data_IF_895302202692
#
_entry.id   IF_895302202692
#
_cell.length_a   1.000
_cell.length_b   1.000
_cell.length_c   1.000
_cell.angle_alpha   90.00
_cell.angle_beta   90.00
_cell.angle_gamma   90.00
#
_symmetry.space_group_name_H-M   'P 1'
#
loop_
_entity.id
_entity.type
_entity.pdbx_description
1 polymer ?
#
# COMPACT_ATOMS: atom_id res chain seq x y z
N UNK A 1 -50.57 -7.01 -33.41
CA UNK A 1 -49.24 -7.48 -34.17
C UNK A 1 -48.21 -6.20 -33.65
N UNK A 2 -49.08 -5.00 -33.03
CA UNK A 2 -48.89 -4.16 -32.42
C UNK A 2 -47.98 -4.61 -30.78
N UNK A 3 -48.57 -4.91 -30.26
CA UNK A 3 -47.88 -5.76 -29.05
C UNK A 3 -46.78 -6.56 -29.15
N UNK A 4 -46.63 -7.29 -30.05
CA UNK A 4 -45.24 -7.74 -30.59
C UNK A 4 -44.17 -6.85 -30.73
N UNK A 5 -44.25 -5.72 -31.59
CA UNK A 5 -43.21 -5.14 -31.88
C UNK A 5 -43.15 -4.38 -30.44
N UNK A 6 -43.88 -3.50 -29.44
CA UNK A 6 -43.25 -3.29 -28.61
C UNK A 6 -42.39 -4.13 -27.37
N UNK A 7 -42.90 -5.73 -27.49
CA UNK A 7 -41.84 -6.76 -27.18
C UNK A 7 -40.98 -6.57 -27.58
N UNK A 8 -40.95 -6.74 -28.63
CA UNK A 8 -39.72 -6.56 -29.52
C UNK A 8 -38.36 -5.62 -29.46
N UNK A 9 -39.53 -4.09 -29.49
CA UNK A 9 -38.23 -3.24 -29.09
C UNK A 9 -38.05 -3.43 -27.54
N UNK A 10 -38.77 -3.57 -26.83
CA UNK A 10 -38.15 -3.73 -24.98
C UNK A 10 -37.05 -4.37 -25.35
N UNK A 11 -37.05 -5.45 -25.89
CA UNK A 11 -35.97 -6.73 -25.61
C UNK A 11 -34.89 -6.20 -26.47
N UNK A 12 -35.25 -5.31 -27.38
CA UNK A 12 -33.93 -5.02 -28.21
C UNK A 12 -33.28 -3.57 -27.47
N UNK A 13 -33.94 -2.87 -26.75
CA UNK A 13 -33.57 -2.15 -25.89
C UNK A 13 -32.73 -2.55 -24.77
N UNK A 14 -33.42 -3.51 -24.09
CA UNK A 14 -32.74 -4.13 -23.06
C UNK A 14 -31.47 -4.66 -23.36
N UNK A 15 -30.95 -5.54 -24.56
CA UNK A 15 -29.62 -6.22 -25.34
C UNK A 15 -28.92 -4.95 -25.45
N UNK A 16 -29.06 -4.09 -25.92
CA UNK A 16 -28.65 -2.58 -26.48
C UNK A 16 -27.75 -2.12 -25.10
N UNK A 17 -28.77 -1.93 -23.92
CA UNK A 17 -28.77 -1.23 -22.71
C UNK A 17 -27.65 -2.07 -22.35
N UNK A 18 -27.89 -3.57 -22.07
CA UNK A 18 -26.32 -4.66 -21.91
C UNK A 18 -25.32 -4.52 -22.47
N UNK A 19 -25.07 -3.87 -23.29
CA UNK A 19 -24.00 -3.89 -24.36
C UNK A 19 -22.75 -2.63 -23.85
N UNK A 20 -23.98 -1.92 -24.12
CA UNK A 20 -23.21 -0.49 -23.42
C UNK A 20 -22.64 -0.13 -21.94
N UNK A 21 -23.73 -1.09 -21.09
CA UNK A 21 -23.29 -1.18 -19.78
C UNK A 21 -22.11 -2.06 -19.54
N UNK A 22 -21.48 -2.69 -19.99
CA UNK A 22 -20.56 -3.67 -19.75
C UNK A 22 -19.01 -3.40 -21.07
N UNK A 23 -19.41 -2.18 -22.04
CA UNK A 23 -18.50 -1.60 -22.34
C UNK A 23 -17.70 -0.38 -21.36
N UNK A 24 -18.73 0.19 -21.10
CA UNK A 24 -18.78 1.42 -19.88
C UNK A 24 -17.93 0.99 -18.91
N UNK A 25 -18.72 -0.03 -18.31
CA UNK A 25 -17.92 -1.00 -17.04
C UNK A 25 -16.24 -1.16 -17.35
N UNK A 26 -16.01 -1.79 -18.40
CA UNK A 26 -14.38 -2.79 -18.67
C UNK A 26 -13.81 -1.19 -18.91
N UNK A 27 -14.19 -0.12 -19.48
CA UNK A 27 -13.04 1.03 -19.39
C UNK A 27 -12.95 1.44 -18.58
N UNK A 28 -13.81 1.78 -17.60
CA UNK A 28 -13.38 2.44 -15.87
C UNK A 28 -12.82 1.43 -15.56
N UNK A 29 -12.73 0.06 -15.79
CA UNK A 29 -12.03 -0.96 -14.51
C UNK A 29 -10.74 -1.16 -14.90
N UNK A 30 -10.60 -1.03 -16.31
CA UNK A 30 -9.38 -1.43 -16.99
C UNK A 30 -8.41 0.29 -16.46
N UNK A 31 -9.26 1.49 -16.28
CA UNK A 31 -8.37 2.71 -15.72
C UNK A 31 -8.07 2.65 -13.95
N UNK A 32 -8.51 1.55 -13.22
CA UNK A 32 -8.23 1.62 -12.28
C UNK A 32 -9.08 1.97 -11.02
N UNK A 33 -10.29 1.84 -11.32
CA UNK A 33 -11.41 2.98 -10.87
C UNK A 33 -12.23 1.98 -9.92
N UNK A 34 -12.58 2.23 -8.76
CA UNK A 34 -13.39 0.77 -8.15
C UNK A 34 -14.54 0.85 -8.05
N UNK A 35 -15.37 2.35 -9.03
CA UNK A 35 -16.93 2.63 -9.20
C UNK A 35 -17.39 1.98 -10.40
N UNK A 36 -16.60 0.57 -11.12
CA UNK A 36 -17.06 0.57 -12.02
C UNK A 36 -18.40 -0.25 -12.24
N UNK A 37 -18.54 -0.61 -11.43
CA UNK A 37 -20.03 -0.87 -10.81
C UNK A 37 -21.78 -0.06 -11.12
N UNK A 38 -20.88 1.32 -10.85
CA UNK A 38 -22.17 2.45 -10.98
C UNK A 38 -21.91 2.99 -12.34
N UNK A 39 -20.70 2.47 -12.95
CA UNK A 39 -20.72 3.00 -14.72
C UNK A 39 -21.34 2.19 -15.16
N UNK A 40 -21.56 0.88 -14.98
CA UNK A 40 -22.55 0.06 -15.75
C UNK A 40 -23.91 0.75 -16.00
N UNK A 41 -24.54 1.01 -14.91
CA UNK A 41 -26.05 1.92 -14.92
C UNK A 41 -25.66 3.25 -16.00
N UNK A 42 -24.47 3.84 -15.96
CA UNK A 42 -24.12 4.35 -16.93
C UNK A 42 -24.41 4.54 -17.84
N UNK A 43 -24.12 3.30 -18.45
CA UNK A 43 -23.73 2.91 -19.64
C UNK A 43 -24.87 2.10 -20.33
N UNK A 44 -25.96 1.72 -19.22
CA UNK A 44 -26.86 0.74 -19.59
C UNK A 44 -27.75 2.31 -20.15
N UNK A 45 -27.95 2.98 -19.31
CA UNK A 45 -29.33 4.05 -19.75
C UNK A 45 -28.57 5.38 -21.10
N UNK A 46 -27.45 5.70 -20.76
CA UNK A 46 -26.88 6.72 -21.48
C UNK A 46 -26.05 6.26 -22.59
N UNK A 47 -25.61 5.19 -22.99
CA UNK A 47 -25.27 4.20 -23.75
C UNK A 47 -23.98 4.81 -24.39
N UNK A 48 -23.76 5.49 -25.38
CA UNK A 48 -22.50 6.30 -26.32
C UNK A 48 -21.53 7.50 -25.50
N UNK A 49 -23.24 8.45 -24.65
CA UNK A 49 -22.52 9.74 -24.12
C UNK A 49 -21.93 9.71 -22.41
N UNK A 50 -22.30 8.07 -21.92
CA UNK A 50 -21.23 7.61 -20.42
C UNK A 50 -20.22 7.13 -20.90
N UNK A 51 -20.49 6.44 -22.38
CA UNK A 51 -18.59 5.67 -22.74
C UNK A 51 -17.68 7.18 -23.05
N UNK A 52 -18.03 7.60 -23.58
CA UNK A 52 -17.12 9.11 -23.84
C UNK A 52 -16.97 9.79 -22.75
N UNK A 53 -17.96 9.72 -21.67
CA UNK A 53 -17.05 10.51 -20.68
C UNK A 53 -16.31 9.70 -19.61
N UNK A 54 -16.76 7.87 -19.81
CA UNK A 54 -15.99 7.32 -19.22
C UNK A 54 -14.33 7.44 -19.90
N UNK A 55 -14.38 7.42 -21.34
CA UNK A 55 -13.39 7.19 -22.06
C UNK A 55 -12.04 8.48 -21.90
N UNK A 56 -12.97 9.88 -21.43
CA UNK A 56 -12.59 10.83 -21.09
C UNK A 56 -11.70 11.00 -19.59
N UNK A 57 -12.00 10.20 -19.00
CA UNK A 57 -11.61 10.39 -17.57
C UNK A 57 -9.42 9.94 -17.50
N UNK A 58 -9.40 10.39 -16.97
CA UNK A 58 -7.67 10.31 -16.52
C UNK A 58 -7.53 8.89 -16.29
N UNK A 59 -6.46 8.24 -16.47
CA UNK A 59 -6.10 7.23 -15.47
C UNK A 59 -5.81 7.67 -13.92
N UNK A 60 -6.60 6.63 -12.65
CA UNK A 60 -6.49 7.02 -11.66
C UNK A 60 -5.27 6.13 -11.35
N UNK A 61 -4.56 7.88 -10.67
CA UNK A 61 -3.44 7.70 -10.00
C UNK A 61 -3.92 7.01 -8.98
N UNK A 62 -3.07 6.04 -8.50
CA UNK A 62 -3.04 5.32 -7.04
C UNK A 62 -3.83 5.76 -5.65
N UNK A 63 -4.21 7.22 -5.69
CA UNK A 63 -4.38 8.15 -5.07
C UNK A 63 -5.67 8.50 -5.08
N UNK A 64 -6.75 7.92 -5.32
CA UNK A 64 -8.24 7.85 -4.86
C UNK A 64 -8.58 7.18 -3.31
N UNK A 65 -8.13 7.61 -2.18
CA UNK A 65 -9.35 7.73 -1.21
C UNK A 65 -10.20 7.95 -1.38
N UNK A 66 -11.37 7.60 -2.55
CA UNK A 66 -12.95 7.68 -2.17
C UNK A 66 -13.37 7.43 -0.73
N UNK A 67 -13.65 7.94 0.18
CA UNK A 67 -14.08 7.65 1.24
C UNK A 67 -15.06 6.71 1.56
N UNK A 68 -14.89 5.69 2.33
CA UNK A 68 -15.90 4.82 2.81
C UNK A 68 -17.09 4.97 2.91
N UNK A 69 -17.73 5.02 1.61
CA UNK A 69 -19.67 5.01 2.32
C UNK A 69 -19.13 3.31 2.45
N UNK A 70 -19.72 3.11 3.47
CA UNK A 70 -20.00 1.48 4.69
C UNK A 70 -18.43 1.32 4.90
N UNK A 71 -18.39 1.46 6.22
CA UNK A 71 -17.66 0.83 7.09
C UNK A 71 -18.42 -0.16 7.44
N UNK A 72 -18.03 -1.57 6.53
CA UNK A 72 -18.07 -2.76 7.28
C UNK A 72 -16.74 -2.71 7.89
N UNK A 73 -17.31 -3.16 9.47
CA UNK A 73 -16.45 -3.96 10.23
C UNK A 73 -15.04 -5.03 10.34
N UNK A 74 -14.64 -4.87 8.96
CA UNK A 74 -12.76 -5.52 8.23
C UNK A 74 -12.21 -4.50 8.24
N UNK A 75 -11.86 -3.50 8.51
CA UNK A 75 -10.80 -2.51 7.89
C UNK A 75 -10.05 -2.30 9.20
N UNK A 76 -10.34 -2.93 10.15
CA UNK A 76 -9.44 -3.04 11.22
C UNK A 76 -8.14 -4.05 11.36
N UNK A 77 -7.28 -3.99 10.50
CA UNK A 77 -6.48 -4.68 10.01
C UNK A 77 -4.88 -4.64 9.57
N UNK A 78 -4.83 -3.61 8.53
CA UNK A 78 -3.72 -3.79 7.78
C UNK A 78 -3.50 -2.16 7.57
N UNK A 79 -3.53 -0.74 8.23
CA UNK A 79 -2.74 0.18 8.09
C UNK A 79 -1.83 0.21 9.39
N UNK A 80 -1.73 -0.39 10.48
CA UNK A 80 -1.16 -0.96 11.70
C UNK A 80 0.35 -1.19 11.44
N UNK A 81 1.23 -0.16 10.12
CA UNK A 81 2.63 -0.52 9.60
C UNK A 81 3.50 0.54 9.37
N UNK A 82 2.73 1.64 9.28
CA UNK A 82 4.24 2.28 9.31
C UNK A 82 3.65 4.29 9.55
N UNK A 83 3.14 4.56 10.73
CA UNK A 83 2.53 6.01 11.59
C UNK A 83 2.82 5.91 12.91
N UNK A 84 4.11 6.70 13.68
CA UNK A 84 4.49 6.27 14.54
C UNK A 84 3.19 6.42 15.67
N UNK A 85 3.20 6.01 16.40
CA UNK A 85 2.46 5.59 17.67
C UNK A 85 2.03 7.29 17.92
N UNK A 86 2.99 7.98 18.34
CA UNK A 86 3.17 9.01 19.04
C UNK A 86 2.52 10.54 17.79
N UNK A 87 1.67 10.11 16.67
CA UNK A 87 1.23 11.07 15.92
C UNK A 87 -0.52 10.96 16.42
N UNK A 88 -0.85 9.21 16.37
CA UNK A 88 -2.04 8.61 16.67
C UNK A 88 -2.94 9.04 17.38
N UNK A 89 -2.63 9.68 18.98
CA UNK A 89 -3.32 9.88 20.35
C UNK A 89 -4.43 11.39 20.04
N UNK A 90 -4.38 12.07 19.01
CA UNK A 90 -5.58 12.98 18.47
C UNK A 90 -5.98 13.46 17.77
N UNK A 91 -5.98 12.05 16.97
CA UNK A 91 -6.54 12.07 15.42
C UNK A 91 -7.79 11.57 15.75
N UNK A 92 -8.90 12.59 15.09
CA UNK A 92 -10.41 12.67 15.23
C UNK A 92 -10.46 10.88 14.29
N UNK A 93 -11.64 9.98 14.54
CA UNK A 93 -11.63 8.66 13.83
C UNK A 93 -11.69 8.44 12.19
N UNK A 94 -11.92 10.01 11.97
CA UNK A 94 -12.04 9.98 10.12
C UNK A 94 -11.02 11.42 9.74
N UNK A 95 -10.22 12.05 10.96
CA UNK A 95 -9.67 13.48 10.97
C UNK A 95 -8.11 13.37 10.51
N UNK A 96 -7.43 14.30 10.00
CA UNK A 96 -6.01 14.49 9.48
C UNK A 96 -5.50 15.75 10.50
N UNK A 97 -4.09 14.77 10.92
CA UNK A 97 -3.43 15.77 11.52
C UNK A 97 -2.68 16.72 10.86
N UNK A 98 -2.37 18.24 11.04
CA UNK A 98 -1.36 19.09 10.11
C UNK A 98 -0.35 19.08 10.93
N UNK A 99 0.92 18.93 9.90
CA UNK A 99 1.93 19.21 9.94
C UNK A 99 2.35 20.32 10.35
N UNK A 100 1.90 21.50 9.91
CA UNK A 100 2.63 22.85 10.28
C UNK A 100 2.23 23.20 11.39
N UNK A 101 1.07 22.96 11.97
CA UNK A 101 0.35 23.44 12.95
C UNK A 101 0.14 22.49 14.18
N UNK A 102 0.00 21.04 14.00
CA UNK A 102 -0.63 19.51 14.76
C UNK A 102 -1.92 19.76 15.10
N UNK A 103 -2.60 20.64 14.90
CA UNK A 103 -3.94 20.56 15.11
C UNK A 103 -4.96 19.40 14.38
N UNK A 104 -5.60 18.69 14.79
CA UNK A 104 -6.19 18.02 14.15
C UNK A 104 -7.46 18.43 13.36
N UNK A 105 -7.80 17.92 12.29
CA UNK A 105 -8.69 18.75 11.56
C UNK A 105 -9.69 17.10 10.93
N UNK A 106 -11.12 17.57 10.90
CA UNK A 106 -12.05 16.96 10.39
C UNK A 106 -11.78 16.12 8.96
N UNK A 107 -12.69 15.08 8.75
CA UNK A 107 -12.01 14.13 7.56
C UNK A 107 -12.30 15.33 6.13
N UNK A 108 -13.83 15.91 6.55
CA UNK A 108 -14.15 16.24 5.15
C UNK A 108 -12.99 18.28 4.76
N UNK A 109 -12.45 18.51 6.14
CA UNK A 109 -11.69 19.55 5.97
C UNK A 109 -10.55 19.45 5.08
N UNK A 110 -10.74 20.67 4.03
CA UNK A 110 -9.54 20.32 2.72
C UNK A 110 -8.36 21.41 3.35
N UNK A 111 -8.67 22.24 4.17
CA UNK A 111 -7.09 23.23 4.40
C UNK A 111 -7.62 23.67 6.09
N UNK A 112 -6.10 23.65 6.54
CA UNK A 112 -6.38 23.86 8.06
C UNK A 112 -6.14 24.90 8.57
N UNK A 113 -6.78 25.59 9.53
CA UNK A 113 -6.79 26.72 9.61
C UNK A 113 -5.28 27.51 9.95
N UNK A 114 -4.33 27.16 10.20
CA UNK A 114 -3.37 28.08 9.47
C UNK A 114 -2.19 28.03 8.22
N UNK A 115 -3.60 28.11 7.33
CA UNK A 115 -3.77 27.50 5.56
C UNK A 115 -2.53 26.69 4.87
N UNK A 116 -2.42 25.27 5.66
CA UNK A 116 -1.66 24.32 5.29
C UNK A 116 -3.12 23.32 4.78
N UNK A 117 -2.88 22.99 3.30
CA UNK A 117 -3.69 22.14 2.92
C UNK A 117 -3.69 21.00 3.52
N UNK A 118 -4.55 20.14 3.49
CA UNK A 118 -4.93 18.33 3.14
C UNK A 118 -3.91 17.93 1.99
N UNK A 119 -3.74 18.27 1.02
CA UNK A 119 -2.75 17.92 0.11
C UNK A 119 -1.38 18.07 -0.21
N UNK A 120 -1.22 19.29 0.48
CA UNK A 120 0.09 19.33 1.06
C UNK A 120 0.76 18.52 2.00
N UNK A 121 0.27 18.70 2.87
CA UNK A 121 0.38 17.40 4.27
C UNK A 121 0.51 15.89 3.67
N UNK A 122 -0.41 15.36 3.21
CA UNK A 122 -0.05 14.34 2.34
C UNK A 122 1.59 14.24 1.54
N UNK A 123 1.47 15.00 0.58
CA UNK A 123 2.65 15.29 -0.02
C UNK A 123 3.99 15.04 0.74
N UNK A 124 4.15 15.93 1.74
CA UNK A 124 4.69 16.08 2.95
C UNK A 124 5.42 14.50 3.39
N UNK A 125 4.43 13.78 3.89
CA UNK A 125 4.22 12.48 4.44
C UNK A 125 4.86 11.62 3.27
N UNK A 126 4.86 11.69 2.26
CA UNK A 126 4.91 10.41 1.50
C UNK A 126 6.27 10.77 0.95
N UNK A 127 6.65 11.80 1.08
CA UNK A 127 8.21 12.27 0.43
C UNK A 127 9.21 11.82 2.14
N UNK A 128 8.62 12.06 3.15
CA UNK A 128 9.13 11.63 4.53
C UNK A 128 9.53 10.16 4.86
N UNK A 129 8.58 9.57 4.08
CA UNK A 129 8.46 8.11 4.12
C UNK A 129 9.48 7.41 2.82
N UNK A 130 9.43 8.08 1.90
CA UNK A 130 10.57 7.81 0.90
C UNK A 130 11.86 7.82 1.13
N UNK A 131 11.96 9.14 1.87
CA UNK A 131 13.06 9.15 2.31
C UNK A 131 13.43 8.17 3.70
N UNK A 132 13.06 7.94 4.64
CA UNK A 132 12.87 7.21 5.73
C UNK A 132 13.30 5.60 5.16
N UNK A 133 12.50 5.10 3.71
CA UNK A 133 12.81 3.60 3.13
C UNK A 133 14.07 3.52 2.79
N UNK A 134 14.86 4.91 1.75
CA UNK A 134 16.20 4.94 1.44
C UNK A 134 16.84 5.00 2.10
N UNK A 135 16.77 5.71 3.31
CA UNK A 135 17.93 5.33 4.34
C UNK A 135 17.69 3.97 4.99
N UNK A 136 16.92 3.57 5.55
CA UNK A 136 16.70 2.29 5.90
C UNK A 136 17.29 1.52 4.60
N UNK A 137 17.52 1.26 3.51
CA UNK A 137 18.01 0.58 2.23
C UNK A 137 19.60 0.73 2.43
N UNK A 138 19.77 1.81 2.75
CA UNK A 138 21.46 2.08 2.85
C UNK A 138 22.18 1.73 4.06
N UNK A 139 21.05 1.55 5.06
CA UNK A 139 21.84 1.07 6.44
C UNK A 139 22.21 -0.42 6.20
N UNK A 140 20.68 -1.48 5.70
CA UNK A 140 20.95 -2.21 5.32
C UNK A 140 21.89 -2.84 4.50
N UNK A 141 22.38 -2.41 3.57
CA UNK A 141 23.56 -1.98 2.61
C UNK A 141 24.82 -2.18 3.71
N UNK A 142 24.80 -1.16 4.37
CA UNK A 142 26.23 -1.11 5.35
C UNK A 142 26.75 -2.11 6.03
N UNK A 143 25.33 -2.59 6.86
CA UNK A 143 25.18 -3.80 7.69
C UNK A 143 25.96 -5.01 6.85
N UNK A 144 25.18 -4.84 5.82
CA UNK A 144 25.66 -6.54 4.80
C UNK A 144 27.10 -6.55 4.28
N UNK A 145 27.96 -5.07 4.14
CA UNK A 145 29.52 -5.25 3.99
C UNK A 145 30.53 -5.90 5.32
N UNK A 146 29.59 -5.28 6.63
CA UNK A 146 30.90 -6.25 7.63
C UNK A 146 30.86 -6.91 8.07
N UNK A 147 29.43 -8.01 7.57
CA UNK A 147 29.69 -9.22 8.17
C UNK A 147 29.20 -10.32 6.96
N UNK A 148 30.57 -10.79 6.08
CA UNK A 148 30.41 -12.10 5.77
C UNK A 148 31.27 -12.66 6.56
N UNK A 149 29.83 -13.73 6.90
CA UNK A 149 30.08 -14.91 7.26
C UNK A 149 29.90 -16.11 6.22
N UNK A 150 31.33 -16.71 5.86
CA UNK A 150 30.98 -17.44 4.48
C UNK A 150 30.24 -18.69 5.11
N UNK A 151 29.56 -19.91 4.48
CA UNK A 151 28.78 -20.89 4.71
C UNK A 151 30.20 -21.57 5.46
N UNK A 152 30.18 -22.09 6.72
CA UNK A 152 30.56 -22.19 7.56
C UNK A 152 31.21 -23.94 7.07
N UNK A 153 32.59 -24.26 6.62
CA UNK A 153 33.33 -25.39 6.63
C UNK A 153 33.74 -25.27 7.83
N UNK A 154 33.49 -26.57 8.59
CA UNK A 154 34.07 -27.25 9.75
C UNK A 154 35.46 -26.30 10.17
N UNK A 155 36.16 -26.36 9.11
CA UNK A 155 37.80 -25.49 9.76
C UNK A 155 37.40 -24.05 9.78
N UNK A 156 36.99 -23.27 9.26
CA UNK A 156 36.63 -22.10 9.54
C UNK A 156 36.07 -21.40 10.22
N UNK A 157 35.14 -23.02 11.04
CA UNK A 157 34.56 -22.17 12.86
C UNK A 157 35.30 -22.60 13.50
N UNK A 158 36.41 -23.48 13.13
CA UNK A 158 37.54 -23.72 13.87
C UNK A 158 38.91 -22.28 13.96
N UNK A 159 38.86 -21.61 12.89
CA UNK A 159 39.98 -20.63 12.67
C UNK A 159 39.29 -19.37 12.82
N UNK A 160 38.20 -19.20 13.81
CA UNK A 160 36.92 -18.20 13.84
C UNK A 160 37.16 -18.12 15.70
N UNK A 161 37.25 -19.64 15.94
CA UNK A 161 37.63 -19.90 17.66
C UNK A 161 38.80 -19.85 18.12
N UNK A 162 39.59 -19.82 17.31
CA UNK A 162 41.12 -19.79 17.50
C UNK A 162 41.69 -18.32 17.53
N UNK A 163 41.08 -17.45 16.68
CA UNK A 163 41.07 -15.97 16.54
C UNK A 163 40.68 -15.51 17.82
N UNK A 164 39.30 -15.93 18.53
CA UNK A 164 38.89 -15.41 20.00
C UNK A 164 40.14 -15.83 21.22
N UNK A 165 40.63 -17.06 21.03
CA UNK A 165 41.53 -17.82 21.63
C UNK A 165 42.60 -16.56 22.07
N UNK A 166 43.23 -16.68 21.06
CA UNK A 166 44.18 -15.53 20.62
C UNK A 166 43.91 -14.33 20.84
N UNK A 167 42.48 -13.82 21.11
CA UNK A 167 42.50 -12.39 21.76
C UNK A 167 42.12 -12.18 22.62
N UNK A 168 41.99 -13.71 23.46
CA UNK A 168 42.03 -13.79 25.27
C UNK A 168 40.36 -13.82 25.35
N UNK A 169 39.23 -13.82 24.63
CA UNK A 169 38.16 -13.83 24.55
C UNK A 169 37.10 -15.02 25.53
N UNK A 170 38.47 -16.07 24.91
CA UNK A 170 37.74 -17.16 25.32
C UNK A 170 39.06 -18.28 25.64
N UNK A 171 38.45 -19.56 26.88
CA UNK A 171 40.21 -20.10 27.43
C UNK A 171 40.32 -21.34 26.81
N UNK A 172 41.63 -21.44 26.98
CA UNK A 172 42.23 -23.02 26.07
C UNK A 172 40.93 -24.62 26.50
N UNK A 173 40.24 -24.52 27.21
CA UNK A 173 39.42 -25.58 27.47
C UNK A 173 38.04 -25.24 26.51
N UNK A 174 37.28 -24.17 26.82
CA UNK A 174 36.12 -24.01 25.69
C UNK A 174 36.65 -24.14 24.76
N UNK A 175 37.74 -23.36 24.15
CA UNK A 175 38.37 -24.06 22.85
C UNK A 175 38.09 -25.35 22.58
N UNK A 176 38.55 -26.39 22.94
CA UNK A 176 39.07 -27.53 22.96
C UNK A 176 37.65 -28.56 22.94
N UNK A 177 36.93 -28.45 23.43
CA UNK A 177 35.34 -28.49 23.91
C UNK A 177 34.56 -28.36 22.88
N UNK A 178 34.78 -26.96 22.07
CA UNK A 178 33.95 -26.42 21.24
C UNK A 178 34.57 -27.41 19.82
N UNK A 179 35.90 -27.51 19.63
CA UNK A 179 36.76 -27.88 18.57
C UNK A 179 36.38 -29.42 18.27
N UNK A 180 35.90 -30.49 19.45
CA UNK A 180 35.82 -31.97 19.68
C UNK A 180 34.05 -31.48 19.45
N UNK A 181 33.35 -30.82 19.77
CA UNK A 181 31.69 -30.58 19.12
C UNK A 181 32.01 -31.16 17.64
N UNK A 182 32.37 -30.06 17.38
CA UNK A 182 32.57 -29.70 15.89
C UNK A 182 33.07 -30.33 14.81
N UNK A 183 34.13 -31.55 15.50
CA UNK A 183 34.60 -32.91 14.92
C UNK A 183 33.64 -33.99 15.00
N UNK A 184 32.86 -33.80 16.35
CA UNK A 184 31.95 -35.32 16.22
C UNK A 184 32.99 -36.35 16.94
N UNK A 185 33.50 -35.78 17.91
CA UNK A 185 34.79 -36.94 18.83
C UNK A 185 34.47 -37.21 20.09
#
# INVERSE_FOLDING_TARGET
>A
MEGLYIIIALVGSLIWGLIWGYATSEVIKNKNYMDYESWFWWGFFFGLIAFVIASSKDQAKASYSSGPTHLTAAAKKSDEAYLPKSIVNNIPANGWKCRKCGKGNEGYTGTCACGNTKRENIEYINQSVKKSEELTKEVQIKENESVVIPDKSIADAILVMKGLLDSGAITQEEYDLKKKQLLGL
#
